data_IF_330977372131
#
_entry.id   IF_330977372131
#
_cell.length_a   1.000
_cell.length_b   1.000
_cell.length_c   1.000
_cell.angle_alpha   90.00
_cell.angle_beta   90.00
_cell.angle_gamma   90.00
#
_symmetry.space_group_name_H-M   'P 1'
#
loop_
_entity.id
_entity.type
_entity.pdbx_description
1 polymer ?
#
# COMPACT_ATOMS: atom_id res chain seq x y z
N UNK A 1 36.12 33.94 -69.91
CA UNK A 1 34.67 34.00 -69.26
C UNK A 1 34.20 33.08 -68.75
N UNK A 2 34.07 32.17 -68.37
CA UNK A 2 34.58 31.74 -66.53
C UNK A 2 34.38 30.50 -65.83
N UNK A 3 35.21 29.90 -65.93
CA UNK A 3 34.22 28.06 -65.34
C UNK A 3 35.16 27.83 -64.14
N UNK A 4 35.10 28.06 -62.87
CA UNK A 4 35.18 26.98 -62.15
C UNK A 4 34.38 27.51 -60.70
N UNK A 5 33.45 26.84 -60.38
CA UNK A 5 32.75 26.51 -58.95
C UNK A 5 32.04 25.92 -58.72
N UNK A 6 32.43 24.45 -58.76
CA UNK A 6 31.61 23.61 -58.01
C UNK A 6 32.65 22.24 -57.70
N UNK A 7 32.77 22.96 -56.42
CA UNK A 7 33.69 21.72 -55.69
C UNK A 7 34.10 21.53 -54.50
N UNK A 8 33.06 22.41 -52.97
CA UNK A 8 33.61 22.97 -52.27
C UNK A 8 32.41 22.15 -50.78
N UNK A 9 31.15 21.95 -51.48
CA UNK A 9 30.34 20.96 -50.12
C UNK A 9 30.34 20.08 -49.59
N UNK A 10 31.08 18.87 -50.19
CA UNK A 10 30.72 17.51 -49.89
C UNK A 10 31.68 17.01 -48.66
N UNK A 11 33.23 18.00 -48.82
CA UNK A 11 34.12 17.83 -47.56
C UNK A 11 33.34 18.16 -46.02
N UNK A 12 32.55 19.07 -45.99
CA UNK A 12 32.19 19.36 -44.61
C UNK A 12 31.21 17.92 -43.97
N UNK A 13 30.43 17.33 -45.08
CA UNK A 13 29.50 16.15 -44.21
C UNK A 13 30.61 14.86 -43.88
N UNK A 14 31.54 14.57 -44.66
CA UNK A 14 32.35 13.35 -44.04
C UNK A 14 33.32 13.77 -42.57
N UNK A 15 33.63 14.89 -42.68
CA UNK A 15 34.30 15.27 -41.38
C UNK A 15 33.07 14.86 -40.10
N UNK A 16 32.30 15.19 -40.45
CA UNK A 16 31.05 14.88 -39.29
C UNK A 16 30.80 13.73 -39.01
N UNK A 17 31.05 12.95 -40.24
CA UNK A 17 30.63 11.75 -39.91
C UNK A 17 31.50 10.67 -39.34
N UNK A 18 33.01 10.93 -39.49
CA UNK A 18 34.45 10.63 -38.86
C UNK A 18 34.39 10.90 -37.41
N UNK A 19 33.69 12.16 -37.08
CA UNK A 19 33.84 12.76 -35.81
C UNK A 19 32.83 11.53 -35.22
N UNK A 20 31.73 11.75 -35.37
CA UNK A 20 30.20 10.82 -35.24
C UNK A 20 31.06 9.17 -35.01
N UNK A 21 31.63 8.76 -35.56
CA UNK A 21 32.43 7.45 -35.80
C UNK A 21 33.39 7.34 -34.62
N UNK A 22 34.42 8.33 -34.61
CA UNK A 22 34.97 8.19 -33.69
C UNK A 22 35.00 8.30 -32.44
N UNK A 23 33.48 8.92 -31.81
CA UNK A 23 33.07 9.39 -30.65
C UNK A 23 32.25 7.88 -30.21
N UNK A 24 31.55 7.08 -31.25
CA UNK A 24 30.43 6.07 -31.04
C UNK A 24 32.08 4.69 -30.42
N UNK A 25 33.01 4.82 -31.37
CA UNK A 25 34.19 3.58 -31.09
C UNK A 25 34.70 4.52 -29.58
N UNK A 26 35.35 5.25 -29.04
CA UNK A 26 35.72 5.77 -27.84
C UNK A 26 34.42 5.67 -26.69
N UNK A 27 33.21 5.57 -26.69
CA UNK A 27 32.16 5.20 -25.75
C UNK A 27 31.95 3.58 -25.89
N UNK A 28 32.11 2.83 -26.41
CA UNK A 28 32.61 1.41 -26.87
C UNK A 28 33.75 0.55 -26.19
N UNK A 29 34.79 1.24 -25.84
CA UNK A 29 36.00 1.24 -25.74
C UNK A 29 35.98 1.35 -24.46
N UNK A 30 35.51 1.87 -23.34
CA UNK A 30 34.70 2.77 -21.99
C UNK A 30 34.13 1.38 -21.31
N UNK A 31 32.95 0.63 -22.03
CA UNK A 31 32.50 -0.15 -21.29
C UNK A 31 31.37 0.51 -20.49
N UNK A 32 30.97 1.56 -20.81
CA UNK A 32 29.68 2.27 -20.10
C UNK A 32 28.37 1.90 -21.06
N UNK A 33 27.35 1.71 -20.60
CA UNK A 33 26.11 1.11 -20.62
C UNK A 33 25.70 2.55 -21.69
N UNK A 34 25.42 2.27 -22.71
CA UNK A 34 24.40 3.37 -23.67
C UNK A 34 23.23 3.18 -23.56
N UNK A 35 22.29 3.89 -23.38
CA UNK A 35 21.16 4.35 -22.86
C UNK A 35 20.51 5.05 -24.64
N UNK A 36 19.77 4.63 -25.11
CA UNK A 36 19.29 4.66 -26.88
C UNK A 36 17.28 5.26 -26.09
N UNK A 37 16.93 6.27 -26.80
CA UNK A 37 15.29 7.00 -26.37
C UNK A 37 14.99 6.23 -28.20
N UNK A 38 13.81 5.71 -27.66
CA UNK A 38 13.32 5.11 -28.64
C UNK A 38 11.83 6.17 -29.50
N UNK A 39 11.72 6.50 -30.54
CA UNK A 39 10.78 7.26 -30.56
C UNK A 39 9.00 7.55 -30.16
N UNK A 40 9.19 6.18 -29.16
CA UNK A 40 7.93 6.39 -28.58
C UNK A 40 7.82 6.94 -26.96
N UNK A 41 9.16 7.15 -26.78
CA UNK A 41 9.30 8.01 -25.11
C UNK A 41 10.05 7.15 -24.27
N UNK A 42 10.09 5.22 -24.57
CA UNK A 42 10.86 4.74 -24.34
C UNK A 42 12.44 4.91 -24.03
N UNK A 43 13.24 4.22 -22.95
CA UNK A 43 14.59 4.06 -22.66
C UNK A 43 15.09 2.32 -22.99
N UNK A 44 16.25 2.27 -23.66
CA UNK A 44 16.34 1.37 -23.90
C UNK A 44 17.73 0.97 -23.37
N UNK A 45 17.98 0.32 -23.02
CA UNK A 45 19.95 0.54 -22.16
C UNK A 45 20.85 -1.12 -23.31
N UNK A 46 21.33 -0.15 -23.62
CA UNK A 46 22.28 -1.35 -24.56
C UNK A 46 23.07 -1.63 -23.87
N UNK A 47 23.66 -2.82 -23.52
CA UNK A 47 25.38 -3.41 -22.81
C UNK A 47 26.35 -3.53 -23.66
N UNK A 48 27.81 -3.11 -23.96
CA UNK A 48 28.42 -3.80 -24.55
C UNK A 48 29.01 -5.24 -24.53
N UNK A 49 28.86 -5.96 -25.32
CA UNK A 49 29.58 -7.57 -25.48
C UNK A 49 30.74 -8.02 -24.19
N UNK A 50 30.21 -8.52 -23.39
CA UNK A 50 30.93 -8.99 -21.90
C UNK A 50 31.10 -7.77 -21.16
N UNK A 51 29.66 -7.03 -21.08
CA UNK A 51 29.33 -6.79 -20.05
C UNK A 51 28.50 -7.26 -18.72
N UNK A 52 29.09 -7.38 -17.57
CA UNK A 52 28.69 -7.66 -16.60
C UNK A 52 28.17 -7.00 -15.83
N UNK A 53 26.40 -6.79 -15.65
CA UNK A 53 25.90 -5.68 -14.34
C UNK A 53 26.62 -6.24 -12.99
N UNK A 54 27.66 -5.38 -12.53
CA UNK A 54 27.78 -5.17 -11.25
C UNK A 54 27.00 -6.17 -10.05
N UNK A 55 26.69 -7.22 -10.07
CA UNK A 55 25.91 -8.12 -9.17
C UNK A 55 25.49 -6.51 -7.71
N UNK A 56 24.56 -6.60 -7.69
CA UNK A 56 23.63 -5.33 -6.63
C UNK A 56 24.54 -5.70 -5.45
N UNK A 57 25.30 -5.03 -4.45
CA UNK A 57 26.23 -5.19 -3.38
C UNK A 57 25.41 -5.56 -2.43
N UNK A 58 24.97 -6.75 -1.85
CA UNK A 58 24.13 -6.97 -1.20
C UNK A 58 23.70 -5.88 0.23
N UNK A 59 22.88 -5.20 -0.07
CA UNK A 59 22.48 -4.51 1.11
C UNK A 59 21.83 -4.96 2.13
N UNK A 60 23.43 -4.60 3.27
CA UNK A 60 22.68 -4.68 4.78
C UNK A 60 21.64 -4.63 5.10
N UNK A 61 20.91 -5.28 4.95
CA UNK A 61 19.31 -5.66 5.53
C UNK A 61 19.65 -6.75 6.69
N UNK A 62 20.22 -7.18 7.13
CA UNK A 62 20.55 -8.40 7.82
C UNK A 62 20.06 -7.43 9.61
N UNK A 63 20.12 -6.41 9.65
CA UNK A 63 20.16 -6.06 11.22
C UNK A 63 18.83 -5.56 11.90
N UNK A 64 17.48 -5.54 11.02
CA UNK A 64 16.14 -5.34 11.19
C UNK A 64 15.11 -6.10 10.66
N UNK A 65 14.76 -7.54 11.29
CA UNK A 65 13.83 -8.00 10.92
C UNK A 65 12.27 -7.44 10.13
N UNK A 66 12.26 -6.76 9.15
CA UNK A 66 11.19 -6.39 8.62
C UNK A 66 10.37 -7.20 8.59
N UNK A 67 9.10 -6.96 8.86
CA UNK A 67 8.11 -7.72 8.26
C UNK A 67 7.83 -8.53 7.01
N UNK A 68 8.22 -8.02 6.00
CA UNK A 68 9.00 -8.45 4.77
C UNK A 68 10.12 -9.76 4.73
N UNK A 69 10.82 -9.63 5.73
CA UNK A 69 11.43 -10.47 5.87
C UNK A 69 10.54 -12.23 6.23
N UNK A 70 9.55 -11.32 7.50
CA UNK A 70 9.02 -12.84 8.34
C UNK A 70 8.11 -13.14 7.00
N UNK A 71 7.19 -12.15 5.93
CA UNK A 71 6.62 -12.87 4.82
C UNK A 71 6.92 -13.52 4.22
N UNK A 72 8.58 -13.13 3.73
CA UNK A 72 9.33 -13.45 2.67
C UNK A 72 9.64 -15.17 3.31
N UNK A 73 10.07 -15.22 4.43
CA UNK A 73 10.43 -16.96 5.19
C UNK A 73 8.40 -17.58 4.93
N UNK A 74 7.66 -17.27 5.72
CA UNK A 74 6.86 -17.81 5.32
C UNK A 74 6.17 -17.88 4.04
N UNK A 75 5.81 -17.41 3.15
CA UNK A 75 5.85 -17.99 2.07
C UNK A 75 6.62 -18.18 0.99
N UNK A 76 8.03 -17.82 1.35
CA UNK A 76 9.32 -18.96 0.43
C UNK A 76 8.93 -20.36 0.43
N UNK A 77 8.24 -21.02 1.50
CA UNK A 77 8.48 -22.47 1.39
C UNK A 77 7.16 -23.50 0.93
N UNK A 78 5.84 -21.95 0.73
CA UNK A 78 4.49 -22.61 0.16
C UNK A 78 4.75 -22.15 -1.52
N UNK A 79 6.12 -21.21 -1.73
CA UNK A 79 6.25 -21.13 -2.92
C UNK A 79 6.78 -21.89 -3.98
N UNK A 80 7.45 -22.88 -3.14
CA UNK A 80 7.99 -23.97 -3.38
C UNK A 80 7.77 -25.20 -4.37
N UNK A 81 5.78 -24.80 -4.13
CA UNK A 81 5.04 -25.90 -5.29
C UNK A 81 4.91 -25.31 -6.27
N UNK A 82 5.85 -26.23 -7.48
CA UNK A 82 5.92 -25.31 -8.83
C UNK A 82 4.23 -24.97 -9.84
N UNK A 83 3.52 -24.65 -9.12
CA UNK A 83 2.24 -24.09 -10.06
C UNK A 83 1.87 -22.76 -9.25
N UNK A 84 1.87 -21.61 -10.28
CA UNK A 84 1.84 -20.53 -9.52
C UNK A 84 0.12 -20.21 -9.43
N UNK A 85 -0.63 -20.96 -9.92
CA UNK A 85 -1.66 -20.80 -10.23
C UNK A 85 -2.77 -21.51 -8.66
N UNK A 86 -2.23 -22.19 -7.95
CA UNK A 86 -2.56 -22.70 -6.22
C UNK A 86 -1.71 -22.18 -5.63
N UNK A 87 -0.69 -21.10 -5.66
CA UNK A 87 -0.53 -19.84 -4.85
C UNK A 87 -1.03 -18.91 -4.90
N UNK A 88 -1.96 -18.67 -6.08
CA UNK A 88 -2.42 -17.41 -6.28
C UNK A 88 -3.80 -17.42 -5.10
N UNK A 89 -4.29 -18.64 -5.64
CA UNK A 89 -5.44 -19.12 -4.59
C UNK A 89 -5.06 -19.07 -3.13
N UNK A 90 -3.97 -20.21 -2.81
CA UNK A 90 -4.41 -19.77 -1.57
C UNK A 90 -3.79 -18.61 -0.82
N UNK A 91 -2.86 -17.67 -1.34
CA UNK A 91 -2.65 -15.90 -0.97
C UNK A 91 -4.21 -15.31 -0.69
N UNK A 92 -5.33 -15.69 -1.79
CA UNK A 92 -5.85 -14.69 -1.64
C UNK A 92 -7.47 -15.43 -0.66
N UNK A 93 -6.89 -16.61 -0.41
CA UNK A 93 -7.69 -17.44 1.06
C UNK A 93 -7.36 -16.81 2.41
N UNK A 94 -5.74 -16.78 2.24
CA UNK A 94 -4.99 -16.17 3.28
C UNK A 94 -5.11 -14.71 3.57
N UNK A 95 -5.48 -14.03 2.50
CA UNK A 95 -5.93 -12.49 2.53
C UNK A 95 -6.96 -12.09 3.60
N UNK A 96 -8.49 -13.01 3.12
CA UNK A 96 -9.85 -12.37 3.78
C UNK A 96 -9.73 -12.90 4.66
N UNK A 97 -8.76 -14.00 5.58
CA UNK A 97 -8.75 -14.31 6.98
C UNK A 97 -8.29 -13.52 8.04
N UNK A 98 -7.14 -13.03 7.44
CA UNK A 98 -6.03 -11.94 8.06
C UNK A 98 -7.10 -10.72 7.65
N UNK A 99 -7.85 -10.66 6.73
CA UNK A 99 -8.80 -8.91 6.60
C UNK A 99 -9.98 -9.18 7.77
N UNK A 100 -10.88 -10.86 7.76
CA UNK A 100 -11.30 -10.94 8.85
C UNK A 100 -11.05 -10.43 10.35
N UNK A 101 -9.66 -11.12 10.78
CA UNK A 101 -8.75 -10.83 12.10
C UNK A 101 -8.84 -9.16 12.63
N UNK A 102 -8.52 -8.74 11.18
CA UNK A 102 -8.27 -7.21 11.15
C UNK A 102 -9.38 -6.48 11.81
N UNK A 103 -10.46 -6.88 11.11
CA UNK A 103 -11.92 -6.43 11.41
C UNK A 103 -12.31 -6.55 12.90
N UNK A 104 -12.20 -7.73 13.17
CA UNK A 104 -12.64 -7.76 14.43
C UNK A 104 -11.59 -7.35 15.81
N UNK A 105 -10.36 -7.47 15.39
CA UNK A 105 -9.30 -6.80 16.15
C UNK A 105 -10.19 -4.38 16.37
N UNK A 106 -10.01 -4.22 15.58
CA UNK A 106 -10.78 -2.95 15.33
C UNK A 106 -12.31 -3.01 16.22
N UNK A 107 -12.98 -3.70 15.37
CA UNK A 107 -14.45 -3.62 16.69
C UNK A 107 -14.53 -3.96 18.38
N UNK A 108 -13.10 -5.19 18.28
CA UNK A 108 -12.54 -5.24 20.08
C UNK A 108 -12.40 -4.08 20.77
N UNK A 109 -11.17 -3.07 19.70
CA UNK A 109 -10.48 -2.24 20.39
C UNK A 109 -11.78 -1.27 20.51
N UNK A 110 -12.58 -0.79 19.49
CA UNK A 110 -13.70 0.40 19.94
C UNK A 110 -14.27 -0.11 21.06
N UNK A 111 -14.96 -1.37 20.99
CA UNK A 111 -15.57 -1.67 22.01
C UNK A 111 -14.74 -1.18 23.82
N UNK A 112 -13.69 -1.45 24.00
CA UNK A 112 -12.82 -1.57 24.89
C UNK A 112 -12.06 0.24 25.16
N UNK A 113 -12.20 0.66 24.16
CA UNK A 113 -12.04 2.16 24.17
C UNK A 113 -12.92 2.99 24.81
N UNK A 114 -14.09 2.60 23.99
CA UNK A 114 -15.77 3.47 24.69
C UNK A 114 -15.89 2.52 25.83
N UNK A 115 -15.76 1.61 26.71
CA UNK A 115 -15.89 1.14 27.87
C UNK A 115 -15.08 2.31 28.84
N UNK A 116 -13.58 2.18 28.33
CA UNK A 116 -12.65 2.85 28.57
C UNK A 116 -13.23 4.64 29.09
N UNK A 117 -13.07 5.27 28.09
CA UNK A 117 -14.15 6.50 27.58
C UNK A 117 -15.04 7.10 28.72
N UNK A 118 -16.06 5.25 28.55
CA UNK A 118 -17.53 5.58 29.69
C UNK A 118 -16.87 5.36 31.08
N UNK A 119 -15.91 4.71 31.52
CA UNK A 119 -15.44 4.46 32.75
C UNK A 119 -15.08 5.61 33.29
N UNK A 120 -13.95 6.37 32.25
CA UNK A 120 -13.69 8.20 32.44
C UNK A 120 -14.49 8.61 32.88
N UNK A 121 -15.36 8.95 32.00
CA UNK A 121 -16.48 10.06 32.27
C UNK A 121 -16.91 10.33 33.52
N UNK A 122 -17.52 8.52 33.80
CA UNK A 122 -18.31 8.66 34.89
C UNK A 122 -17.67 8.58 36.53
N UNK A 123 -16.06 8.21 36.43
CA UNK A 123 -15.66 8.39 37.19
C UNK A 123 -14.49 9.41 37.50
N UNK A 124 -14.95 10.65 36.67
CA UNK A 124 -13.91 11.80 36.43
C UNK A 124 -13.51 12.56 37.64
N UNK A 125 -14.30 12.70 38.27
CA UNK A 125 -14.20 13.13 39.83
C UNK A 125 -12.62 12.58 40.59
N UNK A 126 -13.07 11.69 40.56
CA UNK A 126 -11.51 10.79 41.28
C UNK A 126 -10.65 10.47 40.80
N UNK A 127 -10.88 10.30 39.04
CA UNK A 127 -9.02 10.46 38.04
C UNK A 127 -8.42 11.56 38.27
N UNK A 128 -9.72 12.80 38.48
CA UNK A 128 -8.83 14.16 38.35
C UNK A 128 -8.29 14.47 39.81
N UNK A 129 -9.11 13.96 41.07
CA UNK A 129 -7.99 13.70 42.21
C UNK A 129 -6.84 13.47 42.41
N UNK A 130 -6.56 12.27 41.74
CA UNK A 130 -5.56 11.53 41.32
C UNK A 130 -4.31 12.05 40.68
N UNK A 131 -4.63 12.76 40.05
CA UNK A 131 -4.06 13.53 38.81
C UNK A 131 -3.62 14.54 39.63
N UNK A 132 -3.98 15.97 40.84
CA UNK A 132 -4.25 16.56 41.19
C UNK A 132 -3.19 16.23 42.39
N UNK A 133 -3.18 14.94 42.80
CA UNK A 133 -2.20 14.24 44.21
C UNK A 133 -0.91 13.76 42.92
N UNK A 134 -0.48 13.29 41.93
CA UNK A 134 0.13 13.45 41.38
C UNK A 134 1.42 14.94 40.82
N UNK A 135 0.35 15.89 41.17
CA UNK A 135 1.18 17.32 40.48
C UNK A 135 0.79 18.53 41.51
N UNK A 136 1.87 17.64 42.42
CA UNK A 136 1.34 18.65 44.09
C UNK A 136 0.75 20.18 43.92
N UNK A 137 1.95 20.40 42.73
CA UNK A 137 2.01 22.43 43.14
C UNK A 137 1.04 22.87 41.69
N UNK A 138 0.06 22.35 41.25
CA UNK A 138 -1.25 22.70 40.36
C UNK A 138 -2.37 23.35 40.83
N UNK A 139 -2.96 23.84 39.99
CA UNK A 139 -4.24 24.34 40.68
C UNK A 139 -5.17 23.28 39.81
N UNK A 140 -6.55 22.80 40.80
CA UNK A 140 -7.31 22.07 40.87
C UNK A 140 -8.15 22.60 39.43
N UNK A 141 -8.41 23.62 39.26
CA UNK A 141 -8.94 23.86 37.73
C UNK A 141 -8.51 23.43 36.65
N UNK A 142 -7.16 24.00 36.55
CA UNK A 142 -6.45 23.52 35.45
C UNK A 142 -6.03 22.14 35.09
N UNK A 143 -6.00 21.26 36.27
CA UNK A 143 -5.64 19.38 36.33
C UNK A 143 -7.58 18.96 35.52
N UNK A 144 -8.76 20.01 35.85
CA UNK A 144 -9.52 19.67 34.92
C UNK A 144 -9.63 19.82 33.91
N UNK A 145 -9.43 21.09 33.29
CA UNK A 145 -9.20 21.31 32.41
C UNK A 145 -8.12 20.03 31.32
N UNK A 146 -6.87 20.21 31.70
CA UNK A 146 -6.18 19.26 30.53
C UNK A 146 -7.16 17.75 30.96
N UNK A 147 -7.29 17.11 31.64
CA UNK A 147 -7.96 15.87 31.81
C UNK A 147 -9.18 15.94 30.92
N UNK A 148 -9.85 17.00 30.82
CA UNK A 148 -10.86 17.01 29.99
C UNK A 148 -10.54 16.92 28.65
N UNK A 149 -9.60 17.75 27.92
CA UNK A 149 -8.69 17.84 26.73
C UNK A 149 -8.06 16.56 26.28
N UNK A 150 -7.13 16.27 27.24
CA UNK A 150 -7.12 14.32 27.05
C UNK A 150 -7.65 13.92 26.24
N UNK A 151 -8.76 13.55 27.71
CA UNK A 151 -10.70 12.59 27.30
C UNK A 151 -11.15 13.09 25.73
N UNK A 152 -10.91 14.61 25.71
CA UNK A 152 -11.87 14.79 24.20
C UNK A 152 -10.57 14.72 23.08
N UNK A 153 -9.36 14.57 23.42
CA UNK A 153 -8.15 14.44 22.04
C UNK A 153 -8.55 12.99 21.70
N UNK A 154 -8.56 12.28 22.51
CA UNK A 154 -8.47 10.86 22.72
C UNK A 154 -9.82 10.34 22.21
N UNK A 155 -11.08 10.61 22.62
CA UNK A 155 -12.66 10.13 21.72
C UNK A 155 -12.01 10.63 20.41
N UNK A 156 -11.76 12.02 19.90
CA UNK A 156 -11.71 12.49 18.56
C UNK A 156 -10.66 11.38 17.60
N UNK A 157 -9.55 10.89 18.35
CA UNK A 157 -8.27 10.46 17.81
C UNK A 157 -9.15 8.58 17.41
N UNK A 158 -9.95 8.82 18.47
CA UNK A 158 -10.74 7.08 18.03
C UNK A 158 -11.87 7.28 17.23
N UNK A 159 -12.11 8.27 16.79
CA UNK A 159 -13.29 8.34 15.70
C UNK A 159 -12.43 8.13 14.88
N UNK A 160 -11.40 9.25 14.28
CA UNK A 160 -10.58 9.33 13.14
C UNK A 160 -9.81 7.95 12.96
N UNK A 161 -9.13 7.24 13.29
CA UNK A 161 -8.84 6.05 13.56
C UNK A 161 -9.38 4.95 13.00
N UNK A 162 -10.47 4.75 13.63
CA UNK A 162 -11.95 3.64 13.82
C UNK A 162 -12.50 4.10 11.75
N UNK A 163 -12.78 5.63 11.35
CA UNK A 163 -13.29 5.87 10.28
C UNK A 163 -12.03 5.67 9.30
N UNK A 164 -10.42 5.27 9.57
CA UNK A 164 -9.92 4.92 8.59
C UNK A 164 -9.58 3.59 8.62
N UNK A 165 -9.64 2.87 9.52
CA UNK A 165 -9.80 1.63 9.58
C UNK A 165 -10.91 0.71 9.02
N UNK A 166 -11.93 1.74 8.63
CA UNK A 166 -13.45 1.01 8.11
C UNK A 166 -12.85 1.20 6.56
N UNK A 167 -12.38 2.86 6.47
CA UNK A 167 -12.22 3.38 4.79
C UNK A 167 -11.28 2.24 4.40
N UNK A 168 -10.24 1.43 5.23
CA UNK A 168 -9.14 0.52 4.81
C UNK A 168 -9.60 -0.95 4.35
N UNK A 169 -10.89 -1.35 4.98
CA UNK A 169 -11.61 -2.43 4.52
C UNK A 169 -12.14 -2.47 3.32
N UNK A 170 -13.15 -0.76 3.42
CA UNK A 170 -14.07 -1.07 2.00
C UNK A 170 -12.92 -0.71 1.06
N UNK A 171 -11.93 -0.06 0.47
CA UNK A 171 -11.23 0.07 -0.20
C UNK A 171 -10.40 -0.86 -1.08
N UNK A 172 -9.54 -1.70 -0.19
CA UNK A 172 -8.89 -2.71 -1.01
C UNK A 172 -7.27 -1.97 -1.28
N UNK A 173 -7.44 -1.01 -1.40
CA UNK A 173 -6.10 -0.63 -2.12
C UNK A 173 -4.66 -0.33 -0.70
N UNK A 174 -3.50 -0.81 -1.38
CA UNK A 174 -2.09 -0.98 -0.66
C UNK A 174 -2.05 0.21 -0.02
N UNK A 175 -2.20 1.34 -0.97
CA UNK A 175 -1.57 2.68 -0.36
C UNK A 175 -2.55 3.22 1.07
N UNK A 176 -4.12 2.81 0.69
CA UNK A 176 -4.92 2.84 2.02
C UNK A 176 -4.59 2.43 3.37
N UNK A 177 -3.85 0.73 3.15
CA UNK A 177 -3.00 0.45 4.50
C UNK A 177 -2.24 0.87 4.90
N UNK A 178 -1.56 1.63 4.19
CA UNK A 178 -0.13 2.42 4.45
C UNK A 178 -0.21 3.70 5.24
N UNK A 179 -1.51 4.61 4.85
CA UNK A 179 -1.88 5.68 5.64
C UNK A 179 -2.45 5.03 7.31
N UNK A 180 -3.38 4.18 7.04
CA UNK A 180 -3.60 3.36 8.40
C UNK A 180 -2.25 3.23 9.44
N UNK A 181 -1.60 2.98 8.65
CA UNK A 181 -0.15 2.49 9.22
C UNK A 181 0.49 3.51 10.01
N UNK A 182 0.74 4.29 9.26
CA UNK A 182 1.36 5.79 9.73
C UNK A 182 0.17 6.46 10.85
N UNK A 183 -1.25 6.68 10.61
CA UNK A 183 -1.68 6.79 11.52
C UNK A 183 -1.81 5.99 13.01
N UNK A 184 -1.88 5.16 12.95
CA UNK A 184 -1.85 4.07 13.99
C UNK A 184 -0.81 4.29 14.67
N UNK A 185 0.54 4.29 14.02
CA UNK A 185 2.07 4.53 14.93
C UNK A 185 1.70 6.18 15.65
N UNK A 186 1.24 7.20 14.98
CA UNK A 186 1.21 8.13 15.60
C UNK A 186 0.51 8.66 16.82
N UNK A 187 -0.53 7.18 16.76
CA UNK A 187 -1.61 6.84 18.37
C UNK A 187 -0.93 6.31 19.04
N UNK A 188 0.11 5.14 18.95
CA UNK A 188 1.10 4.53 19.56
C UNK A 188 1.93 5.28 20.37
N UNK A 189 2.81 6.18 19.85
CA UNK A 189 2.84 7.32 20.80
C UNK A 189 2.48 8.05 20.96
N UNK A 190 1.84 8.58 20.90
CA UNK A 190 0.51 9.38 22.03
C UNK A 190 -0.04 8.49 23.07
N UNK A 191 -0.39 6.83 22.52
CA UNK A 191 -0.55 6.32 24.04
C UNK A 191 0.41 5.96 24.95
N UNK A 192 1.43 5.63 24.38
CA UNK A 192 2.73 5.73 25.22
C UNK A 192 3.16 7.15 26.19
N UNK A 193 2.98 8.40 25.97
CA UNK A 193 2.47 9.12 26.93
C UNK A 193 1.28 9.40 27.58
N UNK A 194 0.47 8.58 27.49
CA UNK A 194 -1.11 8.83 28.32
C UNK A 194 -0.70 7.44 29.28
N UNK A 195 0.19 6.34 28.61
CA UNK A 195 -0.22 4.90 29.52
C UNK A 195 1.05 5.08 30.51
N UNK A 196 2.10 6.38 30.66
CA UNK A 196 2.21 6.99 31.56
C UNK A 196 1.52 7.62 32.53
N UNK A 197 0.35 7.99 32.18
CA UNK A 197 -0.18 8.59 33.42
C UNK A 197 -1.69 7.80 33.95
N UNK A 198 -1.80 6.74 33.23
CA UNK A 198 -2.55 5.56 33.40
C UNK A 198 -2.19 3.88 32.82
N UNK A 199 -2.20 3.47 34.22
CA UNK A 199 -2.18 2.06 33.94
C UNK A 199 -3.14 1.02 32.69
N UNK A 200 -4.07 1.47 33.15
CA UNK A 200 -4.83 0.64 32.24
C UNK A 200 -4.80 1.01 31.21
N UNK A 201 -4.39 2.34 30.30
CA UNK A 201 -3.79 2.35 28.97
C UNK A 201 -3.30 1.75 28.11
N UNK A 202 -2.12 0.86 28.98
CA UNK A 202 -1.31 -0.34 28.73
C UNK A 202 -2.01 -1.09 27.73
N UNK A 203 -3.43 -1.91 28.02
CA UNK A 203 -3.97 -2.36 27.51
C UNK A 203 -4.62 -1.84 25.85
N UNK A 204 -4.90 -1.07 25.92
CA UNK A 204 -5.38 -0.56 24.83
C UNK A 204 -3.80 -0.18 23.61
N UNK A 205 -2.77 0.56 24.37
CA UNK A 205 -1.75 0.52 23.49
C UNK A 205 -1.54 -1.11 23.32
N UNK A 206 -1.56 -2.02 23.85
CA UNK A 206 -1.34 -3.25 23.49
C UNK A 206 -2.20 -3.71 21.96
N UNK A 207 -3.38 -3.42 22.05
CA UNK A 207 -4.20 -3.97 21.23
C UNK A 207 -3.74 -3.32 19.92
N UNK A 208 -3.47 -1.76 19.79
CA UNK A 208 -3.00 -0.74 19.30
C UNK A 208 -1.95 -1.18 18.04
N UNK A 209 -1.22 -1.49 19.38
CA UNK A 209 0.19 -2.29 18.44
C UNK A 209 0.17 -3.12 17.81
N UNK A 210 -1.11 -4.60 18.05
CA UNK A 210 -1.31 -5.81 17.35
C UNK A 210 -1.85 -5.34 15.95
N UNK A 211 -2.91 -4.24 16.08
CA UNK A 211 -3.49 -3.52 14.84
C UNK A 211 -2.61 -2.96 13.79
N UNK A 212 -1.66 -2.25 14.62
CA UNK A 212 -0.08 -1.92 13.42
C UNK A 212 0.26 -2.90 12.89
N UNK A 213 0.98 -4.20 13.57
CA UNK A 213 1.89 -5.12 13.24
C UNK A 213 0.85 -6.24 11.62
N UNK A 214 -0.89 -5.88 12.26
CA UNK A 214 -1.98 -6.89 11.26
C UNK A 214 -1.78 -5.84 10.35
N UNK A 215 -2.15 -4.13 10.70
CA UNK A 215 -2.02 -3.54 8.93
C UNK A 215 -0.99 -3.09 8.23
N UNK A 216 0.06 -3.74 8.70
CA UNK A 216 1.49 -3.48 7.81
C UNK A 216 1.52 -4.97 7.36
N UNK A 217 1.35 -6.28 8.26
CA UNK A 217 1.06 -7.70 7.38
C UNK A 217 0.02 -7.67 6.24
N UNK A 218 -0.92 -7.05 6.53
CA UNK A 218 -1.36 -7.31 5.25
C UNK A 218 -1.89 -5.95 3.74
N UNK A 219 -0.81 -5.20 4.44
CA UNK A 219 -0.25 -4.40 3.35
C UNK A 219 1.03 -5.33 2.19
N UNK A 220 1.62 -6.15 3.40
CA UNK A 220 2.70 -6.65 2.65
C UNK A 220 2.27 -8.08 2.13
N UNK A 221 1.17 -8.39 2.66
CA UNK A 221 0.44 -9.45 1.51
C UNK A 221 -0.21 -8.63 0.45
N UNK A 222 -0.35 -7.44 0.29
CA UNK A 222 -1.64 -7.22 -1.03
C UNK A 222 -0.19 -6.79 -2.09
N UNK A 223 0.90 -6.00 -1.78
CA UNK A 223 2.33 -6.17 -2.20
C UNK A 223 2.88 -7.07 -3.01
N UNK A 224 2.87 -8.72 -2.42
CA UNK A 224 3.22 -9.83 -2.78
C UNK A 224 1.70 -10.37 -4.12
N UNK A 225 0.79 -9.65 -3.79
CA UNK A 225 -0.24 -10.07 -4.59
C UNK A 225 -0.09 -9.34 -5.92
N UNK A 226 0.59 -8.67 -5.98
CA UNK A 226 0.76 -7.08 -6.89
C UNK A 226 1.68 -7.84 -7.88
N UNK A 227 2.84 -8.36 -6.86
CA UNK A 227 4.17 -8.53 -7.23
C UNK A 227 4.22 -10.51 -8.20
N UNK A 228 3.39 -11.29 -7.81
CA UNK A 228 2.68 -12.16 -8.74
C UNK A 228 2.79 -12.22 -9.79
N UNK A 229 4.17 -12.84 -10.91
CA UNK A 229 3.06 -12.10 -12.17
C UNK A 229 1.68 -13.01 -12.49
N UNK A 230 1.00 -11.98 -12.53
CA UNK A 230 -0.36 -12.15 -12.72
C UNK A 230 -0.28 -13.97 -13.71
N UNK A 231 -0.74 -14.67 -12.99
CA UNK A 231 -0.20 -16.19 -14.11
C UNK A 231 -1.37 -15.94 -14.99
N UNK A 232 -0.68 -16.02 -16.17
CA UNK A 232 -1.12 -15.14 -17.67
C UNK A 232 -2.50 -14.59 -18.10
N UNK A 233 -1.72 -13.52 -17.78
CA UNK A 233 -2.27 -12.70 -19.37
C UNK A 233 -3.01 -14.35 -20.04
N UNK A 234 -3.45 -14.84 -20.42
CA UNK A 234 -4.03 -15.74 -21.50
C UNK A 234 -4.56 -14.94 -22.43
N UNK A 235 -3.84 -14.40 -23.56
CA UNK A 235 -4.34 -13.97 -24.95
C UNK A 235 -5.89 -15.23 -25.25
N UNK A 236 -6.13 -16.11 -24.34
CA UNK A 236 -7.61 -16.53 -24.96
C UNK A 236 -8.73 -15.16 -24.90
N UNK A 237 -8.27 -14.65 -26.21
CA UNK A 237 -9.30 -15.18 -27.22
C UNK A 237 -11.01 -14.14 -26.55
N UNK A 238 -11.27 -13.13 -27.05
CA UNK A 238 -11.55 -13.03 -28.75
C UNK A 238 -11.69 -14.21 -29.81
N UNK A 239 -11.61 -15.19 -29.51
CA UNK A 239 -12.73 -16.05 -29.90
C UNK A 239 -14.45 -15.55 -30.15
N UNK A 240 -14.27 -14.87 -31.41
CA UNK A 240 -15.58 -14.27 -31.78
C UNK A 240 -16.51 -15.00 -31.40
N UNK A 241 -17.51 -14.66 -30.16
CA UNK A 241 -18.73 -15.64 -30.13
C UNK A 241 -19.90 -14.14 -30.93
N UNK A 242 -19.73 -14.90 -32.28
CA UNK A 242 -21.14 -14.20 -33.08
C UNK A 242 -22.06 -14.61 -33.12
N UNK A 243 -22.77 -14.57 -31.91
CA UNK A 243 -24.17 -15.03 -31.46
C UNK A 243 -24.41 -13.90 -31.18
N UNK A 244 -25.27 -13.24 -31.72
CA UNK A 244 -26.64 -13.95 -32.55
C UNK A 244 -27.44 -13.43 -30.91
N UNK A 245 -27.59 -12.14 -30.45
CA UNK A 245 -28.96 -12.04 -29.94
C UNK A 245 -30.11 -11.65 -31.07
N UNK A 246 -30.89 -12.85 -31.65
CA UNK A 246 -31.95 -13.25 -31.88
C UNK A 246 -32.77 -13.23 -31.09
N UNK A 247 -33.43 -11.53 -31.25
CA UNK A 247 -34.57 -10.97 -30.20
C UNK A 247 -35.47 -12.14 -30.93
N UNK A 248 -36.54 -12.59 -30.17
CA UNK A 248 -37.78 -13.15 -31.10
C UNK A 248 -38.74 -12.04 -30.39
N UNK A 249 -39.26 -11.32 -31.59
CA UNK A 249 -40.31 -10.97 -31.13
C UNK A 249 -41.67 -11.92 -30.72
N UNK A 250 -42.64 -11.50 -29.54
CA UNK A 250 -43.30 -12.24 -29.18
C UNK A 250 -44.62 -10.98 -29.04
N UNK A 251 -45.43 -10.60 -30.09
CA UNK A 251 -46.50 -9.50 -29.57
C UNK A 251 -47.52 -11.00 -29.32
N UNK A 252 -48.11 -10.99 -28.04
CA UNK A 252 -49.07 -11.15 -27.56
C UNK A 252 -49.77 -9.54 -27.35
N UNK A 253 -51.10 -8.85 -27.88
CA UNK A 253 -51.80 -8.01 -26.80
C UNK A 253 -53.53 -9.58 -26.40
N UNK A 254 -53.48 -9.61 -25.33
CA UNK A 254 -54.54 -10.15 -25.11
C UNK A 254 -55.66 -9.89 -23.78
N UNK A 255 -55.96 -9.01 -24.52
CA UNK A 255 -57.98 -8.69 -24.06
C UNK A 255 -58.62 -8.62 -22.58
N UNK A 256 -58.85 -7.20 -22.57
CA UNK A 256 -60.50 -7.31 -21.72
C UNK A 256 -61.27 -8.34 -21.76
N UNK A 257 -61.40 -8.69 -20.47
CA UNK A 257 -62.93 -8.90 -19.84
C UNK A 257 -63.07 -8.65 -18.92
N UNK A 258 -64.40 -7.18 -18.56
CA UNK A 258 -65.36 -7.58 -18.89
C UNK A 258 -66.17 -8.85 -18.20
N UNK A 259 -67.35 -8.12 -17.57
CA UNK A 259 -68.77 -8.92 -16.65
C UNK A 259 -68.18 -9.42 -15.44
N UNK A 260 -68.81 -9.31 -14.41
CA UNK A 260 -69.88 -8.99 -13.81
C UNK A 260 -70.60 -9.10 -12.55
N UNK A 261 -71.40 -8.22 -12.09
CA UNK A 261 -71.98 -8.94 -10.87
C UNK A 261 -71.67 -8.36 -9.59
#
# INVERSE_FOLDING_TARGET
MDKTSVGSKDKRGEEDERRRASFVRRILCAGLPVLLSNPDGSLSEGHPCGYRDPTPPRTPRDGFLTAADISARLFGDVLGSGDPTVVAEEITVLYERHRTAFAILLVVQAVLQGLFSAYHITHSSLAIHDLTAMYRSSSHHLMSIIFWSLLGAEIFYTVVYLGMGCWSLYTHKAKHYAYFSTWCLTGIVGHVLLAYANQFNLLIFFLRLISYIYGKFLRDIVVGMMLLPAAAHHPSSYIDDPYDHHTPESLTPTSLGSLGV
#
